data_IF_804650829319
#
_entry.id   IF_804650829319
#
_cell.length_a   1.000
_cell.length_b   1.000
_cell.length_c   1.000
_cell.angle_alpha   90.00
_cell.angle_beta   90.00
_cell.angle_gamma   90.00
#
_symmetry.space_group_name_H-M   'P 1'
#
loop_
_entity.id
_entity.type
_entity.pdbx_description
1 polymer ?
#
# COMPACT_ATOMS: atom_id res chain seq x y z
N UNK A 1 -26.28 48.21 20.16
CA UNK A 1 -27.19 47.44 19.25
C UNK A 1 -26.53 47.01 18.23
N UNK A 2 -26.32 45.88 18.11
CA UNK A 2 -25.83 44.76 17.17
C UNK A 2 -26.00 44.11 16.54
N UNK A 3 -27.25 44.09 15.63
CA UNK A 3 -28.29 42.95 15.17
C UNK A 3 -27.56 41.93 14.87
N UNK A 4 -28.12 40.93 15.83
CA UNK A 4 -27.88 39.29 15.26
C UNK A 4 -28.69 39.19 14.34
N UNK A 5 -28.21 38.72 13.07
CA UNK A 5 -28.52 38.10 11.95
C UNK A 5 -29.26 36.65 12.52
N UNK A 6 -30.58 36.85 12.47
CA UNK A 6 -30.94 35.25 12.58
C UNK A 6 -31.63 35.32 11.41
N UNK A 7 -30.51 34.10 11.16
CA UNK A 7 -30.48 33.09 10.36
C UNK A 7 -31.76 32.18 10.30
N UNK A 8 -32.82 32.33 9.82
CA UNK A 8 -33.46 31.24 9.84
C UNK A 8 -33.86 30.06 9.68
N UNK A 9 -33.15 29.41 10.56
CA UNK A 9 -33.37 27.80 10.85
C UNK A 9 -34.38 26.96 10.90
N UNK A 10 -35.31 27.18 9.92
CA UNK A 10 -36.64 26.36 9.81
C UNK A 10 -36.61 25.08 10.39
N UNK A 11 -36.95 24.40 11.50
CA UNK A 11 -37.17 22.97 11.98
C UNK A 11 -37.65 22.26 10.81
N UNK A 12 -37.22 21.12 10.46
CA UNK A 12 -37.76 19.89 9.72
C UNK A 12 -38.59 20.13 8.18
N UNK A 13 -38.56 19.11 7.10
CA UNK A 13 -38.06 17.67 7.33
C UNK A 13 -37.19 16.45 7.23
N UNK A 14 -37.32 15.47 7.66
CA UNK A 14 -37.90 13.73 7.39
C UNK A 14 -37.10 12.97 7.15
N UNK A 15 -35.81 13.02 7.86
CA UNK A 15 -35.47 11.81 8.19
C UNK A 15 -35.53 11.48 9.58
N UNK A 16 -36.61 10.08 9.68
CA UNK A 16 -37.11 9.78 10.83
C UNK A 16 -36.23 8.65 11.58
N UNK A 17 -35.10 8.13 10.44
CA UNK A 17 -34.40 6.91 11.09
C UNK A 17 -33.42 6.32 10.32
N UNK A 18 -32.31 6.05 11.26
CA UNK A 18 -30.90 5.96 10.60
C UNK A 18 -30.44 4.47 10.56
N UNK A 19 -29.70 3.92 10.03
CA UNK A 19 -29.58 2.58 10.05
C UNK A 19 -28.34 2.50 9.44
N UNK A 20 -27.39 0.82 9.46
CA UNK A 20 -25.99 0.71 9.40
C UNK A 20 -26.88 -0.78 8.34
N UNK A 21 -26.62 -1.04 6.93
CA UNK A 21 -26.86 -1.73 6.42
C UNK A 21 -25.41 -2.85 5.70
N UNK A 22 -25.24 -4.15 5.48
CA UNK A 22 -24.72 -4.49 4.77
C UNK A 22 -22.95 -4.72 5.99
N UNK A 23 -23.07 -4.51 7.08
CA UNK A 23 -22.35 -4.43 7.86
C UNK A 23 -21.97 -5.81 8.38
N UNK A 24 -20.83 -6.46 8.83
CA UNK A 24 -20.63 -7.53 9.87
C UNK A 24 -21.20 -7.63 11.38
N UNK A 25 -21.56 -5.93 11.88
CA UNK A 25 -22.15 -6.00 13.29
C UNK A 25 -22.83 -4.83 12.58
N UNK A 26 -23.54 -4.57 14.10
CA UNK A 26 -24.36 -3.64 14.12
C UNK A 26 -24.51 -1.88 14.09
N UNK A 27 -22.84 -1.50 14.48
CA UNK A 27 -22.15 -0.45 14.22
C UNK A 27 -21.57 -0.24 12.85
N UNK A 28 -20.90 -1.34 12.22
CA UNK A 28 -20.38 -0.56 10.51
C UNK A 28 -21.72 -0.89 9.82
N UNK A 29 -21.41 -0.36 8.55
CA UNK A 29 -21.85 -0.49 7.45
C UNK A 29 -22.13 0.77 6.50
N UNK A 30 -22.93 0.61 5.64
CA UNK A 30 -23.91 1.34 5.00
C UNK A 30 -24.60 2.58 4.99
N UNK A 31 -24.24 3.31 5.32
CA UNK A 31 -25.36 4.67 5.97
C UNK A 31 -26.92 4.46 4.77
N UNK A 32 -27.57 4.49 5.73
CA UNK A 32 -28.99 4.54 5.14
C UNK A 32 -30.09 5.23 6.11
N UNK A 33 -30.70 5.96 5.43
CA UNK A 33 -31.49 7.33 5.76
C UNK A 33 -33.33 7.05 5.37
N UNK A 34 -33.96 6.91 6.13
CA UNK A 34 -35.46 6.88 6.13
C UNK A 34 -36.39 8.60 5.62
N UNK A 35 -36.42 8.54 4.76
CA UNK A 35 -37.82 9.47 4.52
C UNK A 35 -39.05 9.32 4.07
N UNK A 36 -39.51 10.18 5.14
CA UNK A 36 -41.31 9.53 4.23
C UNK A 36 -41.57 8.11 4.53
N UNK A 37 -41.13 7.08 5.48
CA UNK A 37 -41.31 6.24 4.73
C UNK A 37 -40.68 5.30 3.96
N UNK A 38 -39.42 6.18 3.19
CA UNK A 38 -38.83 5.30 2.37
C UNK A 38 -37.47 5.03 2.89
N UNK A 39 -36.38 3.82 2.49
CA UNK A 39 -35.33 3.91 2.92
C UNK A 39 -34.41 4.24 1.94
N UNK A 40 -33.19 5.24 1.48
CA UNK A 40 -32.64 5.59 0.48
C UNK A 40 -30.83 5.87 1.27
N UNK A 41 -29.58 5.42 0.54
CA UNK A 41 -28.41 5.41 0.54
C UNK A 41 -28.07 6.64 0.43
N UNK A 42 -26.98 7.58 1.10
CA UNK A 42 -26.47 8.26 1.31
C UNK A 42 -25.07 8.55 -0.16
N UNK A 43 -25.51 9.74 -0.35
CA UNK A 43 -23.80 10.10 -1.21
C UNK A 43 -22.74 10.26 -0.23
N UNK A 44 -21.73 9.55 -0.87
CA UNK A 44 -20.17 10.09 0.11
C UNK A 44 -19.32 11.57 0.07
N UNK A 45 -19.80 11.76 -1.38
CA UNK A 45 -19.31 13.00 -1.96
C UNK A 45 -20.16 14.07 -0.82
N UNK A 46 -21.11 14.00 -0.23
CA UNK A 46 -21.80 14.85 0.89
C UNK A 46 -21.83 14.24 2.35
N UNK A 47 -21.10 13.08 2.51
CA UNK A 47 -21.07 12.74 3.61
C UNK A 47 -19.61 13.01 4.43
N UNK A 48 -19.63 13.32 5.54
CA UNK A 48 -18.24 13.62 6.06
C UNK A 48 -18.00 13.04 7.64
N UNK A 49 -16.91 13.26 8.16
CA UNK A 49 -16.58 12.58 9.04
C UNK A 49 -17.38 12.68 10.88
N UNK A 50 -17.44 14.16 10.48
CA UNK A 50 -18.42 15.07 11.53
C UNK A 50 -19.85 14.64 11.83
N UNK A 51 -20.54 14.34 10.64
CA UNK A 51 -22.01 13.86 9.85
C UNK A 51 -21.61 12.17 10.31
N UNK A 52 -20.71 11.70 10.19
CA UNK A 52 -20.58 10.01 10.62
C UNK A 52 -20.41 9.90 11.51
N UNK A 53 -19.69 10.83 12.64
CA UNK A 53 -19.90 10.36 14.30
C UNK A 53 -21.22 11.06 15.02
N UNK A 54 -21.65 12.02 14.46
CA UNK A 54 -23.70 12.29 15.14
C UNK A 54 -24.15 11.09 14.60
N UNK A 55 -24.01 10.15 13.74
CA UNK A 55 -24.67 8.93 13.57
C UNK A 55 -24.11 8.00 14.55
N UNK A 56 -22.96 8.02 14.07
CA UNK A 56 -22.41 7.05 15.21
C UNK A 56 -22.97 6.76 16.53
N UNK A 57 -23.23 8.53 17.32
CA UNK A 57 -23.19 8.34 18.36
C UNK A 57 -25.33 8.47 19.26
N UNK A 58 -25.74 8.36 17.54
CA UNK A 58 -27.36 8.07 17.61
C UNK A 58 -27.43 7.11 17.73
N UNK A 59 -27.05 6.46 16.92
CA UNK A 59 -26.94 4.69 16.64
C UNK A 59 -26.13 3.77 18.25
N UNK A 60 -25.60 4.52 19.42
CA UNK A 60 -25.04 4.24 20.66
C UNK A 60 -23.94 3.40 20.16
N UNK A 61 -23.57 3.65 19.17
CA UNK A 61 -22.24 2.72 18.95
C UNK A 61 -20.62 3.73 18.71
N UNK A 62 -21.14 4.63 19.76
CA UNK A 62 -19.56 5.83 19.80
C UNK A 62 -19.13 6.79 19.01
N UNK A 63 -17.98 6.95 18.79
CA UNK A 63 -17.56 7.88 17.71
C UNK A 63 -17.58 7.19 16.06
N UNK A 64 -17.53 8.22 15.31
CA UNK A 64 -16.75 7.47 13.61
C UNK A 64 -15.46 7.45 13.92
N UNK A 65 -14.68 6.16 13.39
CA UNK A 65 -13.79 5.90 13.19
C UNK A 65 -13.26 6.06 11.88
N UNK A 66 -13.96 5.43 11.10
CA UNK A 66 -13.67 5.90 9.45
C UNK A 66 -15.13 6.24 8.64
N UNK A 67 -14.92 6.97 7.80
CA UNK A 67 -15.92 7.05 6.50
C UNK A 67 -15.66 6.12 5.30
N UNK A 68 -16.07 5.36 4.55
CA UNK A 68 -15.54 4.65 3.58
C UNK A 68 -16.80 4.71 2.17
N UNK A 69 -16.54 4.19 1.38
CA UNK A 69 -17.96 4.27 0.14
C UNK A 69 -17.86 2.58 -0.36
N UNK A 70 -19.00 2.80 -1.18
CA UNK A 70 -19.61 1.73 -1.68
C UNK A 70 -18.75 0.36 -1.49
N UNK A 71 -17.74 0.47 -2.29
CA UNK A 71 -16.36 -0.37 -2.15
C UNK A 71 -16.57 -1.64 -0.71
N UNK A 72 -16.82 -0.78 0.47
CA UNK A 72 -16.61 -1.94 1.42
C UNK A 72 -17.58 -2.63 1.79
N UNK A 73 -19.45 -1.83 1.92
CA UNK A 73 -20.68 -2.66 2.35
C UNK A 73 -21.15 -2.72 1.20
N UNK A 74 -21.09 -2.83 -0.08
CA UNK A 74 -21.73 -2.84 -1.09
C UNK A 74 -22.42 -1.96 -1.94
N UNK A 75 -22.82 -1.74 -2.93
CA UNK A 75 -24.16 -1.12 -3.05
C UNK A 75 -25.79 -1.35 -2.87
N UNK A 76 -26.15 0.16 -2.34
CA UNK A 76 -27.54 -0.13 -1.48
C UNK A 76 -28.15 0.20 -3.49
N UNK A 77 -29.86 -0.09 -2.99
CA UNK A 77 -30.01 0.11 -4.10
C UNK A 77 -31.93 1.16 -4.09
N UNK A 78 -32.33 1.56 -4.58
CA UNK A 78 -33.11 2.27 -4.55
C UNK A 78 -33.42 4.23 -4.35
N UNK A 79 -33.57 4.69 -4.01
CA UNK A 79 -33.34 6.17 -3.52
C UNK A 79 -31.69 6.73 -3.13
N UNK A 80 -31.17 7.47 -3.87
CA UNK A 80 -30.46 8.37 -3.25
C UNK A 80 -30.39 9.74 -2.48
N UNK A 81 -29.46 9.53 -1.30
CA UNK A 81 -29.80 11.00 -0.86
C UNK A 81 -28.61 11.96 -0.84
N UNK A 82 -28.80 13.02 -1.84
CA UNK A 82 -27.93 13.89 -2.38
C UNK A 82 -27.61 14.98 -1.17
N UNK A 83 -28.18 14.78 -0.27
CA UNK A 83 -28.13 16.21 0.70
C UNK A 83 -27.03 15.89 1.31
N UNK A 84 -26.13 17.25 1.89
CA UNK A 84 -25.31 17.75 2.46
C UNK A 84 -25.67 18.14 3.92
N UNK A 85 -24.71 17.35 4.99
CA UNK A 85 -25.24 17.23 6.27
C UNK A 85 -24.08 18.65 6.60
N UNK A 86 -24.28 19.23 6.91
CA UNK A 86 -23.14 20.14 7.87
C UNK A 86 -23.22 20.00 9.52
N UNK A 87 -22.89 19.13 9.54
CA UNK A 87 -22.34 18.63 11.63
C UNK A 87 -21.56 19.20 11.74
N UNK A 88 -21.00 19.53 13.11
CA UNK A 88 -20.20 20.15 14.13
C UNK A 88 -19.32 18.54 14.44
N UNK A 89 -20.50 17.48 14.66
CA UNK A 89 -19.71 16.59 15.16
C UNK A 89 -19.96 16.39 17.27
N UNK A 90 -20.77 16.90 17.27
CA UNK A 90 -21.11 16.96 18.94
C UNK A 90 -22.92 16.92 19.08
N UNK A 91 -23.39 17.13 18.02
CA UNK A 91 -25.32 17.02 18.31
C UNK A 91 -25.30 15.54 18.45
N UNK A 92 -26.64 15.17 18.48
CA UNK A 92 -27.28 14.08 19.43
C UNK A 92 -27.46 13.39 18.20
N UNK A 93 -28.11 13.63 17.28
CA UNK A 93 -28.47 13.10 16.37
C UNK A 93 -28.51 13.79 14.73
N UNK A 94 -28.50 13.26 13.75
CA UNK A 94 -28.32 14.32 12.49
C UNK A 94 -29.40 15.10 12.21
N UNK A 95 -30.70 15.02 12.46
CA UNK A 95 -31.78 15.79 12.77
C UNK A 95 -31.68 17.37 13.45
N UNK A 96 -30.21 17.59 14.53
CA UNK A 96 -30.32 18.77 14.95
C UNK A 96 -28.93 18.92 13.64
N UNK A 97 -28.45 18.56 12.97
CA UNK A 97 -27.04 19.20 11.87
C UNK A 97 -28.34 19.77 10.65
N UNK A 98 -27.52 21.25 10.41
CA UNK A 98 -28.00 21.58 9.12
C UNK A 98 -27.72 20.92 7.51
N UNK A 99 -28.62 21.33 7.14
CA UNK A 99 -29.20 20.55 5.53
C UNK A 99 -29.28 21.65 4.32
N UNK A 100 -27.84 21.02 3.57
CA UNK A 100 -27.93 21.89 2.25
C UNK A 100 -28.13 21.23 1.16
N UNK A 101 -29.33 21.82 0.21
CA UNK A 101 -30.46 20.93 -0.81
C UNK A 101 -29.33 21.41 -2.16
N UNK A 102 -28.28 22.19 -2.24
CA UNK A 102 -27.81 22.95 -3.43
C UNK A 102 -26.70 21.69 -4.21
N UNK A 103 -26.26 21.03 -3.59
CA UNK A 103 -25.24 20.39 -4.45
C UNK A 103 -26.17 18.94 -4.79
N UNK A 104 -26.74 18.88 -5.76
CA UNK A 104 -27.38 17.63 -6.81
C UNK A 104 -26.66 16.90 -7.39
N UNK A 105 -25.18 16.44 -6.41
CA UNK A 105 -24.11 15.36 -7.13
C UNK A 105 -24.97 14.21 -8.10
N UNK A 106 -24.91 13.95 -9.35
CA UNK A 106 -25.36 13.28 -9.48
C UNK A 106 -24.50 11.77 -9.27
N UNK A 107 -24.58 11.42 -8.03
CA UNK A 107 -24.51 10.13 -7.57
C UNK A 107 -24.99 8.96 -7.86
N UNK A 108 -23.96 7.81 -7.88
CA UNK A 108 -24.70 6.15 -8.35
C UNK A 108 -24.28 5.72 -6.92
N UNK A 109 -25.22 4.41 -6.91
CA UNK A 109 -24.88 3.68 -6.02
C UNK A 109 -23.35 3.02 -5.33
N UNK A 110 -22.20 3.28 -7.19
CA UNK A 110 -21.00 3.17 -6.66
C UNK A 110 -20.54 4.15 -5.59
N UNK A 111 -21.57 5.02 -5.27
CA UNK A 111 -21.16 6.57 -4.49
C UNK A 111 -21.86 6.50 -3.02
N UNK A 112 -22.57 4.65 -2.89
CA UNK A 112 -23.00 5.11 -1.27
C UNK A 112 -21.95 5.04 -0.06
N UNK A 113 -22.29 5.92 0.46
CA UNK A 113 -21.35 6.16 1.77
C UNK A 113 -21.31 5.23 2.86
N UNK A 114 -20.49 4.82 3.52
CA UNK A 114 -20.32 4.24 4.98
C UNK A 114 -19.59 4.04 5.78
N UNK A 115 -19.85 3.76 6.96
CA UNK A 115 -19.50 4.39 8.32
C UNK A 115 -18.91 2.96 9.33
N UNK A 116 -17.83 3.41 9.68
CA UNK A 116 -17.18 2.39 10.71
C UNK A 116 -16.99 2.80 12.29
N UNK A 117 -17.90 2.90 13.32
CA UNK A 117 -18.18 3.47 14.38
C UNK A 117 -17.07 2.39 15.29
N UNK A 118 -16.79 3.25 16.52
CA UNK A 118 -15.75 2.93 17.50
C UNK A 118 -16.09 1.52 18.44
N UNK A 119 -17.68 1.59 18.33
CA UNK A 119 -18.77 0.48 18.69
C UNK A 119 -18.20 -0.66 17.63
N UNK A 120 -18.52 -1.04 16.28
CA UNK A 120 -18.39 -2.29 16.09
C UNK A 120 -17.49 -2.85 16.15
N UNK A 121 -17.50 -4.28 16.11
CA UNK A 121 -16.94 -5.72 16.79
C UNK A 121 -15.91 -6.38 15.38
N UNK A 122 -16.03 -5.33 14.23
CA UNK A 122 -14.85 -5.11 13.58
C UNK A 122 -13.52 -5.10 14.30
N UNK A 123 -12.98 -5.76 14.55
CA UNK A 123 -11.40 -5.36 15.11
C UNK A 123 -11.34 -4.37 13.12
N UNK A 124 -10.54 -3.19 13.34
CA UNK A 124 -10.07 -2.38 13.02
C UNK A 124 -8.79 -3.09 11.77
N UNK A 125 -8.24 -4.14 12.13
CA UNK A 125 -7.16 -4.85 11.89
C UNK A 125 -7.28 -6.31 11.63
N UNK A 126 -8.42 -7.10 11.64
CA UNK A 126 -8.26 -8.52 10.82
C UNK A 126 -8.68 -8.66 9.91
N UNK A 127 -7.57 -8.48 8.92
CA UNK A 127 -7.77 -8.50 7.42
C UNK A 127 -6.94 -7.78 6.84
N UNK A 128 -6.34 -6.71 7.36
CA UNK A 128 -5.33 -5.66 7.06
C UNK A 128 -3.85 -6.31 6.23
N UNK A 129 -3.48 -6.60 5.50
CA UNK A 129 -2.64 -7.13 4.99
C UNK A 129 -1.26 -5.76 4.65
N UNK A 130 -0.42 -6.31 4.51
CA UNK A 130 0.98 -5.72 4.21
C UNK A 130 1.69 -6.95 3.42
N UNK A 131 2.62 -6.44 3.10
CA UNK A 131 3.67 -7.37 2.13
C UNK A 131 5.02 -6.71 2.86
N UNK A 132 5.81 -8.04 2.86
CA UNK A 132 7.02 -8.03 3.67
C UNK A 132 8.49 -8.62 2.43
N UNK A 133 8.55 -7.43 1.47
CA UNK A 133 9.73 -7.32 0.59
C UNK A 133 9.98 -6.63 -0.18
N UNK A 134 10.79 -6.26 -1.63
CA UNK A 134 11.68 -5.62 -2.19
C UNK A 134 11.03 -4.44 -2.66
N UNK A 135 9.32 -4.32 -2.75
CA UNK A 135 8.71 -3.34 -3.15
C UNK A 135 7.24 -3.39 -2.43
N UNK A 136 6.14 -2.28 -2.10
CA UNK A 136 5.49 -1.99 -2.00
C UNK A 136 4.03 -2.90 -2.43
N UNK A 137 4.40 -3.38 -3.60
CA UNK A 137 3.80 -4.58 -4.24
C UNK A 137 4.25 -5.90 -4.73
N UNK A 138 5.26 -6.09 -3.80
CA UNK A 138 6.15 -7.60 -4.09
C UNK A 138 5.73 -8.01 -2.19
N UNK A 139 5.86 -9.24 -2.03
CA UNK A 139 6.53 -9.68 -0.86
C UNK A 139 5.91 -10.66 -0.37
N UNK A 140 6.17 -10.98 0.93
CA UNK A 140 5.67 -12.02 1.87
C UNK A 140 4.26 -11.60 2.34
N UNK A 141 3.43 -12.58 2.54
CA UNK A 141 1.94 -11.46 2.44
C UNK A 141 1.71 -12.20 4.20
N UNK A 142 1.49 -10.97 5.12
CA UNK A 142 1.19 -10.97 6.50
C UNK A 142 0.12 -10.04 6.87
N UNK A 143 -1.15 -11.02 7.36
CA UNK A 143 -2.07 -10.23 7.72
C UNK A 143 -2.43 -10.07 9.22
N UNK A 144 -2.47 -8.95 9.56
CA UNK A 144 -2.94 -8.39 10.79
C UNK A 144 -4.22 -9.24 11.57
N UNK A 145 -3.87 -9.97 12.34
CA UNK A 145 -4.90 -11.16 12.97
C UNK A 145 -4.45 -10.94 14.27
N UNK A 146 -5.70 -10.83 15.18
CA UNK A 146 -5.56 -10.68 16.69
C UNK A 146 -4.71 -9.78 17.46
N UNK A 147 -4.74 -8.47 16.55
CA UNK A 147 -3.66 -7.49 16.91
C UNK A 147 -2.15 -7.73 16.88
N UNK A 148 -1.71 -9.27 16.32
CA UNK A 148 -0.55 -8.98 15.48
C UNK A 148 -0.55 -9.76 14.07
N UNK A 149 0.72 -9.13 13.47
CA UNK A 149 0.84 -9.51 11.93
C UNK A 149 1.39 -10.96 12.20
N UNK A 150 0.52 -11.57 11.52
CA UNK A 150 0.92 -12.99 11.17
C UNK A 150 0.86 -13.46 9.52
N UNK A 151 1.80 -14.71 9.61
CA UNK A 151 2.19 -14.80 8.03
C UNK A 151 1.32 -15.77 7.51
N UNK A 152 1.05 -15.91 6.33
CA UNK A 152 -0.01 -16.69 5.40
C UNK A 152 0.20 -18.01 4.97
N UNK A 153 -0.25 -19.06 5.34
CA UNK A 153 0.23 -20.32 4.54
C UNK A 153 0.01 -20.60 3.03
N UNK A 154 0.62 -21.10 2.34
CA UNK A 154 0.51 -21.51 0.83
C UNK A 154 -0.55 -22.33 0.56
N UNK A 155 -0.99 -23.36 1.68
CA UNK A 155 -1.84 -24.90 1.83
C UNK A 155 -2.86 -24.17 0.90
N UNK A 156 -3.44 -23.23 1.33
CA UNK A 156 -4.98 -22.85 1.02
C UNK A 156 -5.20 -21.94 0.23
N UNK A 157 -3.83 -21.34 -0.36
CA UNK A 157 -3.92 -19.58 -1.53
C UNK A 157 -4.06 -20.44 -2.94
N UNK A 158 -4.63 -18.99 -3.67
CA UNK A 158 -5.00 -19.72 -4.70
C UNK A 158 -4.77 -17.72 -5.42
N UNK A 159 -5.03 -17.83 -7.26
CA UNK A 159 -5.13 -16.72 -7.68
C UNK A 159 -6.19 -15.78 -7.13
N UNK A 160 -6.91 -16.12 -6.70
CA UNK A 160 -8.52 -15.17 -6.01
C UNK A 160 -7.87 -14.38 -5.41
N UNK A 161 -7.39 -15.16 -4.07
CA UNK A 161 -7.14 -14.62 -3.00
C UNK A 161 -5.55 -13.57 -3.10
N UNK A 162 -4.67 -13.68 -4.04
CA UNK A 162 -3.72 -13.21 -4.25
C UNK A 162 -4.31 -11.75 -5.33
N UNK A 163 -5.63 -11.96 -5.52
CA UNK A 163 -5.96 -10.90 -6.74
C UNK A 163 -6.87 -9.98 -5.86
N UNK A 164 -7.20 -10.68 -4.24
CA UNK A 164 -7.63 -9.37 -3.68
C UNK A 164 -7.03 -8.80 -2.60
N UNK A 165 -5.55 -9.88 -2.38
CA UNK A 165 -4.62 -8.84 -1.98
C UNK A 165 -3.93 -7.59 -2.52
N UNK A 166 -3.74 -7.59 -3.93
CA UNK A 166 -3.02 -7.01 -4.65
C UNK A 166 -4.28 -5.67 -5.01
N UNK A 167 -5.20 -5.80 -4.81
CA UNK A 167 -6.33 -4.82 -4.93
C UNK A 167 -6.52 -4.13 -3.81
N UNK A 168 -6.34 -4.50 -2.69
CA UNK A 168 -6.82 -3.84 -1.57
C UNK A 168 -5.05 -3.11 -1.07
N UNK A 169 -4.17 -3.30 -2.24
CA UNK A 169 -3.17 -2.73 -1.87
C UNK A 169 -2.79 -1.36 -2.84
N UNK A 170 -3.95 -1.43 -3.90
CA UNK A 170 -3.84 -0.66 -4.65
C UNK A 170 -2.49 -0.97 -5.46
N UNK A 171 -2.83 -2.44 -5.65
CA UNK A 171 -1.08 -2.58 -6.92
C UNK A 171 -1.95 -3.25 -8.17
N UNK A 172 -2.70 -3.08 -8.69
CA UNK A 172 -3.43 -3.95 -9.39
C UNK A 172 -4.08 -5.18 -9.33
N UNK A 173 -3.43 -6.24 -10.00
CA UNK A 173 -4.22 -7.59 -10.42
C UNK A 173 -2.42 -8.39 -9.71
N UNK A 174 -3.03 -9.76 -9.49
CA UNK A 174 -2.17 -10.61 -9.26
C UNK A 174 -1.18 -11.03 -10.68
N UNK A 175 -0.11 -11.43 -10.55
CA UNK A 175 1.04 -11.87 -11.85
C UNK A 175 1.41 -12.96 -11.19
N UNK A 176 1.84 -13.68 -10.15
CA UNK A 176 2.16 -14.71 -9.21
C UNK A 176 2.55 -15.05 -8.43
N UNK A 177 2.15 -15.79 -7.50
CA UNK A 177 2.40 -16.28 -5.83
C UNK A 177 3.51 -17.47 -5.87
N UNK A 178 4.51 -17.77 -4.97
CA UNK A 178 5.63 -18.70 -4.45
C UNK A 178 5.38 -18.76 -3.42
N UNK A 179 6.05 -20.30 -2.81
CA UNK A 179 6.01 -20.45 -1.48
C UNK A 179 7.52 -19.97 -0.69
N UNK A 180 7.61 -19.24 -0.13
CA UNK A 180 8.90 -19.61 0.78
C UNK A 180 9.13 -20.11 2.03
N UNK A 181 10.57 -20.91 2.01
CA UNK A 181 10.39 -21.59 3.48
C UNK A 181 11.27 -20.79 4.22
N UNK A 182 10.74 -20.63 5.48
CA UNK A 182 11.45 -20.13 7.03
C UNK A 182 11.60 -21.37 7.81
N UNK A 183 12.19 -21.24 8.80
CA UNK A 183 12.18 -21.62 9.91
C UNK A 183 11.97 -20.72 10.90
N UNK A 184 11.22 -21.11 12.03
CA UNK A 184 10.38 -20.38 13.40
C UNK A 184 9.48 -19.39 13.07
N UNK A 185 8.83 -19.10 13.68
CA UNK A 185 7.91 -18.29 13.93
C UNK A 185 6.58 -18.31 14.66
N UNK A 186 5.87 -17.21 15.44
CA UNK A 186 4.96 -17.25 16.04
C UNK A 186 3.58 -17.26 15.78
N UNK A 187 3.18 -18.50 15.61
CA UNK A 187 1.59 -18.33 14.81
C UNK A 187 1.03 -17.62 13.27
N UNK A 188 0.46 -18.90 12.69
CA UNK A 188 0.53 -18.75 11.44
C UNK A 188 -1.53 -18.40 11.08
N UNK A 189 -1.72 -18.12 9.94
CA UNK A 189 -2.98 -18.01 9.64
C UNK A 189 -3.25 -18.97 8.03
N UNK A 190 -4.61 -19.75 8.23
CA UNK A 190 -4.70 -20.18 6.60
C UNK A 190 -6.24 -20.46 6.92
N UNK A 191 -6.86 -20.51 5.56
CA UNK A 191 -8.18 -20.90 5.48
C UNK A 191 -8.70 -19.55 4.66
N UNK A 192 -7.95 -18.58 4.15
CA UNK A 192 -9.18 -17.58 3.31
C UNK A 192 -9.22 -18.15 2.49
N UNK A 193 -10.32 -17.95 1.81
CA UNK A 193 -11.61 -18.32 0.58
C UNK A 193 -12.18 -17.57 0.01
N UNK A 194 -11.65 -16.40 -1.18
CA UNK A 194 -11.58 -15.91 -2.08
C UNK A 194 -12.45 -16.17 -2.89
N UNK A 195 -13.68 -15.68 -3.63
CA UNK A 195 -14.15 -15.60 -4.77
C UNK A 195 -13.54 -14.96 -5.41
N UNK A 196 -12.36 -13.74 -5.72
CA UNK A 196 -12.08 -12.86 -5.72
C UNK A 196 -11.93 -11.63 -6.22
N UNK A 197 -13.76 -11.31 -5.86
CA UNK A 197 -14.00 -9.99 -6.10
C UNK A 197 -14.44 -9.08 -5.16
N UNK A 198 -13.88 -10.23 -3.89
CA UNK A 198 -13.60 -9.49 -2.56
C UNK A 198 -12.65 -8.39 -2.72
N UNK A 199 -13.01 -6.98 -1.97
CA UNK A 199 -12.06 -5.73 -1.65
C UNK A 199 -11.00 -5.85 -0.51
N UNK A 200 -10.74 -7.19 0.32
CA UNK A 200 -10.06 -7.43 1.79
C UNK A 200 -10.27 -8.88 1.53
N UNK A 201 -9.10 -8.98 2.35
CA UNK A 201 -8.44 -10.06 2.86
C UNK A 201 -9.46 -10.73 3.78
N UNK A 202 -9.64 -10.14 4.73
CA UNK A 202 -10.80 -10.50 5.66
C UNK A 202 -12.46 -10.44 5.19
N UNK A 203 -12.52 -10.15 3.86
CA UNK A 203 -14.43 -10.17 3.81
C UNK A 203 -14.28 -11.99 2.99
N UNK A 204 -12.70 -12.29 2.92
CA UNK A 204 -13.01 -14.35 2.25
C UNK A 204 -13.58 -14.27 3.88
N UNK A 205 -13.70 -16.04 3.17
CA UNK A 205 -14.02 -17.01 4.62
C UNK A 205 -13.20 -16.36 5.63
N UNK A 206 -13.35 -16.72 6.93
CA UNK A 206 -13.10 -16.79 8.38
C UNK A 206 -11.68 -17.94 8.45
N UNK A 207 -10.49 -17.01 8.55
CA UNK A 207 -9.59 -17.26 8.64
C UNK A 207 -8.93 -18.35 10.17
N UNK A 208 -8.87 -19.67 9.79
CA UNK A 208 -7.99 -20.75 11.45
C UNK A 208 -7.00 -19.88 11.84
N UNK A 209 -6.56 -19.76 12.81
CA UNK A 209 -5.29 -19.64 13.80
C UNK A 209 -4.68 -21.11 13.57
N UNK A 210 -3.45 -21.59 13.50
CA UNK A 210 -2.65 -22.60 13.47
C UNK A 210 -1.32 -22.79 13.72
N UNK A 211 -0.74 -23.25 14.44
CA UNK A 211 0.95 -23.48 15.03
C UNK A 211 1.45 -23.97 14.11
N UNK A 212 2.35 -23.19 13.10
CA UNK A 212 3.12 -23.29 11.94
C UNK A 212 4.82 -23.89 12.46
N UNK A 213 5.36 -24.57 12.53
CA UNK A 213 6.50 -25.39 12.64
C UNK A 213 7.15 -25.17 11.86
N UNK A 214 6.91 -25.73 10.87
CA UNK A 214 7.51 -25.71 9.21
C UNK A 214 6.61 -25.79 7.92
N UNK A 215 6.07 -24.43 8.09
CA UNK A 215 5.01 -24.39 6.84
C UNK A 215 6.09 -23.36 5.75
N UNK A 216 5.39 -23.71 4.50
CA UNK A 216 5.46 -22.24 3.64
C UNK A 216 4.42 -21.35 3.46
N UNK A 217 5.03 -20.37 3.50
CA UNK A 217 4.42 -19.17 3.89
C UNK A 217 4.39 -18.17 2.29
N UNK A 218 3.47 -17.92 1.82
CA UNK A 218 3.02 -16.85 0.84
C UNK A 218 3.73 -15.92 0.34
N UNK A 219 4.58 -15.51 -0.46
CA UNK A 219 4.83 -14.76 -0.86
C UNK A 219 4.03 -13.98 -2.89
N UNK A 220 3.96 -12.90 -2.41
CA UNK A 220 3.01 -12.91 -4.04
C UNK A 220 3.25 -11.82 -4.98
N UNK A 221 3.43 -11.27 -6.19
CA UNK A 221 4.26 -10.70 -7.15
C UNK A 221 2.60 -9.98 -8.02
N UNK A 222 2.40 -8.76 -7.65
CA UNK A 222 1.36 -7.89 -8.03
C UNK A 222 1.83 -6.83 -9.20
N UNK A 223 0.76 -6.71 -10.17
CA UNK A 223 1.20 -5.63 -11.64
C UNK A 223 1.86 -4.20 -11.32
N UNK A 224 1.51 -3.62 -10.41
CA UNK A 224 1.82 -2.47 -9.83
C UNK A 224 3.04 -2.66 -9.14
N UNK A 225 4.22 -3.94 -9.75
CA UNK A 225 5.36 -3.86 -8.65
C UNK A 225 6.03 -3.11 -9.79
N UNK A 226 7.05 -2.34 -9.33
CA UNK A 226 8.25 -1.67 -10.25
C UNK A 226 9.50 -2.30 -9.12
N UNK A 227 9.85 -2.86 -9.91
CA UNK A 227 11.48 -4.02 -9.78
C UNK A 227 13.05 -2.80 -10.08
N UNK A 228 13.54 -2.94 -9.10
CA UNK A 228 14.97 -2.32 -9.14
C UNK A 228 16.05 -3.34 -9.45
N UNK A 229 16.77 -3.09 -10.27
CA UNK A 229 18.29 -4.03 -10.27
C UNK A 229 19.66 -3.05 -10.42
N UNK A 230 20.49 -3.92 -10.05
CA UNK A 230 21.92 -3.48 -10.35
C UNK A 230 22.60 -4.31 -11.43
N UNK A 231 23.05 -3.31 -12.62
CA UNK A 231 23.16 -4.55 -13.81
C UNK A 231 25.04 -3.84 -14.61
N UNK A 232 25.62 -5.36 -13.72
CA UNK A 232 27.23 -4.89 -14.10
C UNK A 232 27.82 -6.04 -13.97
N UNK A 233 29.01 -6.00 -13.57
CA UNK A 233 30.69 -6.93 -13.09
C UNK A 233 30.72 -6.67 -11.72
N UNK A 234 29.79 -6.09 -11.09
CA UNK A 234 29.82 -6.00 -9.47
C UNK A 234 29.28 -7.42 -8.68
N UNK A 235 28.52 -8.48 -9.02
CA UNK A 235 27.38 -8.95 -8.27
C UNK A 235 26.13 -8.30 -8.01
N UNK A 236 25.11 -9.17 -7.61
CA UNK A 236 23.53 -8.50 -7.60
C UNK A 236 24.05 -7.14 -6.38
N UNK A 237 24.84 -6.72 -5.83
CA UNK A 237 24.42 -5.85 -4.84
C UNK A 237 25.84 -4.47 -5.33
N UNK A 238 26.06 -4.66 -6.47
CA UNK A 238 26.88 -3.32 -7.03
C UNK A 238 26.96 -3.41 -8.54
N UNK A 239 26.39 -2.38 -9.31
CA UNK A 239 25.63 -2.01 -10.61
C UNK A 239 25.12 -0.71 -11.08
N UNK A 240 25.20 -0.50 -12.74
CA UNK A 240 24.77 0.59 -12.87
C UNK A 240 23.10 0.30 -12.39
N UNK A 241 22.62 1.42 -12.06
CA UNK A 241 21.10 1.47 -11.27
C UNK A 241 19.92 1.42 -12.46
N UNK A 242 18.96 0.06 -12.38
CA UNK A 242 18.36 -0.15 -13.45
C UNK A 242 16.92 -0.03 -12.91
N UNK A 243 15.96 0.78 -13.19
CA UNK A 243 14.31 1.03 -12.29
C UNK A 243 13.37 0.35 -14.11
N UNK A 244 11.83 -0.05 -13.58
CA UNK A 244 11.23 -1.17 -14.87
C UNK A 244 9.97 -0.02 -14.35
N UNK A 245 9.62 0.58 -15.32
CA UNK A 245 8.47 1.63 -15.28
C UNK A 245 7.55 1.24 -17.10
N UNK A 246 6.03 0.88 -16.50
CA UNK A 246 5.67 0.59 -17.55
C UNK A 246 6.11 -0.82 -18.30
N UNK A 247 6.50 -1.61 -17.49
CA UNK A 247 6.80 -2.88 -18.62
C UNK A 247 8.61 -2.77 -19.33
N UNK A 248 8.77 -1.32 -19.24
CA UNK A 248 10.44 -1.53 -20.02
C UNK A 248 11.54 -1.19 -18.99
N UNK A 249 12.66 -1.68 -18.50
CA UNK A 249 13.43 -1.08 -17.80
C UNK A 249 14.55 0.25 -18.83
N UNK A 250 14.69 1.04 -17.50
CA UNK A 250 15.54 2.17 -17.90
C UNK A 250 16.22 3.00 -16.98
N UNK A 251 17.41 3.37 -17.06
CA UNK A 251 18.60 4.19 -15.76
C UNK A 251 17.71 5.10 -15.27
N UNK A 252 18.15 6.09 -14.18
CA UNK A 252 18.63 7.02 -13.53
C UNK A 252 19.79 7.74 -13.30
N UNK A 253 19.44 9.35 -13.67
CA UNK A 253 20.40 10.07 -13.81
C UNK A 253 20.88 10.88 -12.52
N UNK A 254 21.97 10.93 -12.81
CA UNK A 254 23.04 11.60 -10.68
C UNK A 254 22.54 12.49 -10.52
N UNK A 255 21.83 13.52 -11.14
CA UNK A 255 21.42 14.80 -10.90
C UNK A 255 20.80 14.69 -9.80
N UNK A 256 21.02 14.95 -8.58
CA UNK A 256 20.71 15.52 -7.08
C UNK A 256 20.89 14.17 -6.74
N UNK A 257 21.43 12.95 -7.49
CA UNK A 257 21.70 11.72 -6.75
C UNK A 257 22.75 12.02 -5.76
N UNK A 258 22.79 11.38 -4.25
CA UNK A 258 23.13 11.54 -2.70
C UNK A 258 23.60 10.06 -2.42
N UNK A 259 24.45 10.08 -1.47
CA UNK A 259 24.05 8.66 -0.51
C UNK A 259 23.36 8.24 0.07
N UNK A 260 22.33 9.51 0.42
CA UNK A 260 21.35 8.91 1.15
C UNK A 260 19.98 8.14 0.35
N UNK A 261 19.90 8.39 -1.33
CA UNK A 261 19.20 7.68 -2.50
C UNK A 261 20.07 6.42 -2.44
N UNK A 262 21.26 6.13 -2.41
CA UNK A 262 21.91 5.22 -2.71
C UNK A 262 21.66 4.12 -1.51
N UNK A 263 21.89 4.65 -0.63
CA UNK A 263 21.04 3.75 0.71
C UNK A 263 20.14 3.09 0.66
N UNK A 264 18.61 4.01 0.64
CA UNK A 264 17.19 3.46 -0.09
C UNK A 264 17.33 2.12 -0.62
N UNK A 265 18.22 2.44 -2.16
CA UNK A 265 18.40 1.24 -2.94
C UNK A 265 19.29 0.56 -1.98
N UNK A 266 20.27 0.23 -1.88
CA UNK A 266 20.88 -1.08 -1.03
C UNK A 266 20.19 -1.37 0.22
N UNK A 267 19.57 -0.87 0.95
CA UNK A 267 18.19 -1.49 1.48
C UNK A 267 17.10 -2.09 1.02
N UNK A 268 16.45 -1.43 -0.56
CA UNK A 268 15.43 -1.88 -0.92
C UNK A 268 16.07 -3.15 -1.52
N UNK A 269 17.62 -3.27 -2.44
CA UNK A 269 18.20 -4.79 -2.34
C UNK A 269 18.22 -5.58 -1.70
N UNK A 270 18.07 -5.90 0.08
CA UNK A 270 18.46 -6.06 0.88
C UNK A 270 20.68 -6.54 0.81
N UNK A 271 20.94 -5.81 0.12
CA UNK A 271 22.38 -5.59 0.01
C UNK A 271 23.37 -5.03 0.98
N UNK A 272 22.86 -3.89 2.16
CA UNK A 272 23.23 -3.98 3.28
C UNK A 272 23.42 -2.05 3.15
N UNK A 273 24.46 -1.44 3.75
CA UNK A 273 24.53 0.16 3.68
C UNK A 273 25.25 0.81 2.02
N UNK A 274 24.83 1.53 1.74
CA UNK A 274 25.68 2.21 0.64
C UNK A 274 27.19 2.45 1.35
N UNK A 275 28.20 1.94 -0.18
CA UNK A 275 29.67 2.29 0.53
C UNK A 275 30.09 3.31 -0.49
N UNK A 276 29.37 3.61 -1.79
CA UNK A 276 29.61 5.38 -2.22
C UNK A 276 28.34 5.38 -2.96
N UNK A 277 28.02 6.64 -2.91
CA UNK A 277 27.08 7.19 -4.31
C UNK A 277 27.76 7.22 -5.21
N UNK A 278 28.71 7.86 -5.72
CA UNK A 278 29.61 7.85 -7.05
C UNK A 278 30.33 7.60 -7.83
N UNK A 279 30.01 6.98 -8.81
CA UNK A 279 30.96 6.16 -10.11
C UNK A 279 29.67 6.70 -11.40
N UNK A 280 30.69 7.64 -11.92
CA UNK A 280 29.58 8.11 -13.27
C UNK A 280 29.83 6.38 -14.10
N UNK A 281 28.83 6.45 -14.73
CA UNK A 281 28.96 4.89 -15.68
C UNK A 281 29.60 4.62 -16.96
N UNK A 282 30.54 5.38 -16.34
CA UNK A 282 31.52 5.52 -17.41
C UNK A 282 32.25 4.44 -18.34
N UNK A 283 31.50 3.12 -17.40
CA UNK A 283 32.28 1.74 -17.93
C UNK A 283 31.09 1.14 -18.87
N UNK A 284 29.99 1.35 -18.79
CA UNK A 284 28.60 0.82 -19.40
C UNK A 284 27.59 1.65 -19.53
N UNK A 285 27.36 2.82 -20.43
CA UNK A 285 26.32 3.33 -20.74
C UNK A 285 25.03 2.81 -20.98
N UNK A 286 23.88 3.37 -20.33
CA UNK A 286 23.09 2.15 -20.83
C UNK A 286 22.37 2.65 -22.76
N UNK A 287 21.47 1.16 -22.99
CA UNK A 287 21.49 1.41 -24.47
C UNK A 287 19.28 1.09 -23.93
N UNK A 288 19.26 1.66 -23.06
CA UNK A 288 17.98 1.66 -22.79
C UNK A 288 17.58 3.43 -22.26
N UNK A 289 16.21 3.48 -22.24
CA UNK A 289 15.76 4.91 -21.65
C UNK A 289 15.84 5.22 -19.88
N UNK A 290 16.20 6.71 -19.94
CA UNK A 290 16.26 7.26 -18.44
C UNK A 290 15.16 7.61 -18.12
N UNK A 291 14.84 6.88 -16.88
CA UNK A 291 13.51 6.63 -16.44
C UNK A 291 13.20 8.10 -15.16
N UNK A 292 14.27 8.20 -14.58
CA UNK A 292 14.47 9.07 -13.39
C UNK A 292 15.75 9.96 -13.47
N UNK A 293 15.03 11.41 -12.42
CA UNK A 293 16.18 11.96 -12.62
C UNK A 293 15.71 13.51 -11.20
N UNK A 294 16.58 13.97 -10.44
CA UNK A 294 16.79 14.91 -9.50
C UNK A 294 15.96 13.76 -8.35
N UNK A 295 16.38 12.23 -8.06
CA UNK A 295 16.13 11.83 -7.20
C UNK A 295 16.83 12.66 -5.85
N UNK A 296 16.19 12.65 -4.92
CA UNK A 296 16.22 13.29 -3.48
C UNK A 296 15.25 12.77 -2.01
N UNK A 297 16.18 11.67 -1.90
CA UNK A 297 15.69 10.79 -0.82
C UNK A 297 15.88 11.47 0.29
N UNK A 298 15.48 11.79 1.63
CA UNK A 298 16.33 11.76 2.85
C UNK A 298 16.55 10.72 4.09
N UNK A 299 16.78 9.43 2.80
CA UNK A 299 17.44 8.16 3.30
C UNK A 299 16.47 6.91 4.74
N UNK A 300 15.64 8.03 4.43
CA UNK A 300 14.64 6.48 5.63
C UNK A 300 13.69 6.35 5.06
N UNK A 301 13.37 6.50 3.30
CA UNK A 301 12.04 5.86 3.05
C UNK A 301 12.55 4.22 2.24
N UNK A 302 10.78 3.46 2.76
CA UNK A 302 11.78 2.15 2.54
C UNK A 302 11.76 1.60 0.60
N UNK A 303 11.83 2.39 -0.26
CA UNK A 303 11.95 2.46 -1.78
C UNK A 303 11.82 3.86 -2.25
N UNK A 304 12.96 3.58 -3.27
CA UNK A 304 13.33 4.00 -4.19
C UNK A 304 11.80 5.45 -4.67
N UNK A 305 10.58 4.29 -5.07
CA UNK A 305 9.51 5.28 -5.67
C UNK A 305 8.93 6.23 -4.40
N UNK A 306 9.16 6.37 -3.28
CA UNK A 306 8.84 6.80 -2.26
C UNK A 306 9.47 8.33 -2.56
N UNK A 307 10.61 9.09 -2.80
CA UNK A 307 11.87 9.70 -2.88
C UNK A 307 10.56 10.40 -4.03
N UNK A 308 10.99 11.87 -3.69
CA UNK A 308 10.69 12.97 -4.51
C UNK A 308 11.55 12.71 -5.99
N UNK A 309 11.00 13.60 -6.87
CA UNK A 309 12.05 12.87 -8.61
C UNK A 309 11.18 13.92 -9.12
N UNK A 310 12.14 14.19 -10.53
CA UNK A 310 11.46 15.34 -11.71
C UNK A 310 9.99 14.52 -12.18
N UNK A 311 9.81 13.22 -12.18
CA UNK A 311 9.13 12.78 -13.15
C UNK A 311 9.53 11.52 -13.46
N UNK A 312 8.73 10.86 -14.64
CA UNK A 312 8.85 9.64 -15.57
C UNK A 312 9.79 10.17 -16.52
N UNK A 313 11.01 9.67 -17.38
CA UNK A 313 11.25 10.32 -18.94
C UNK A 313 11.03 11.85 -18.90
N UNK A 314 11.52 12.81 -17.71
CA UNK A 314 11.83 14.34 -17.51
C UNK A 314 13.13 14.73 -16.99
N UNK A 315 14.05 14.72 -17.90
CA UNK A 315 15.61 14.72 -17.59
C UNK A 315 16.12 15.57 -19.19
N UNK A 316 17.22 16.16 -18.72
CA UNK A 316 18.13 16.57 -20.00
C UNK A 316 19.25 15.42 -19.81
N UNK A 317 19.60 15.01 -19.04
CA UNK A 317 20.68 14.11 -19.05
C UNK A 317 20.86 13.12 -20.16
N UNK A 318 22.77 12.76 -20.08
CA UNK A 318 22.67 11.43 -21.01
C UNK A 318 23.15 10.47 -20.40
N UNK A 319 23.37 9.21 -21.44
CA UNK A 319 23.65 7.59 -20.27
C UNK A 319 25.30 8.03 -19.79
N UNK A 320 25.62 8.93 -20.29
CA UNK A 320 27.25 9.60 -18.95
C UNK A 320 27.19 9.51 -17.88
N UNK A 321 25.48 9.90 -17.63
CA UNK A 321 25.02 10.36 -16.24
C UNK A 321 24.34 9.44 -15.55
N UNK A 322 24.41 8.44 -16.09
CA UNK A 322 23.62 6.82 -15.25
C UNK A 322 24.68 6.81 -13.79
N UNK A 323 23.79 6.41 -13.10
CA UNK A 323 23.99 6.11 -11.40
C UNK A 323 24.79 4.41 -11.29
N UNK A 324 25.50 4.60 -10.97
CA UNK A 324 26.24 3.20 -10.58
C UNK A 324 26.13 3.76 -8.52
N UNK A 325 25.46 2.14 -8.19
CA UNK A 325 25.66 2.26 -6.86
C UNK A 325 26.14 0.75 -6.28
N UNK A 326 26.65 1.26 -5.72
CA UNK A 326 27.88 -0.09 -5.29
C UNK A 326 27.60 -0.27 -2.93
N UNK A 327 26.91 -1.40 -3.05
CA UNK A 327 26.29 -1.42 -1.58
C UNK A 327 27.63 -2.43 -1.08
N UNK A 328 26.92 -2.25 0.54
CA UNK A 328 28.29 -3.41 1.78
C UNK A 328 28.36 -4.72 1.21
N UNK A 329 26.93 -5.26 0.33
CA UNK A 329 26.84 -6.68 0.54
C UNK A 329 25.87 -7.49 1.42
N UNK A 330 25.53 -8.50 1.67
CA UNK A 330 24.65 -9.08 2.62
C UNK A 330 26.20 -9.66 3.04
N UNK A 331 26.30 -9.16 4.63
CA UNK A 331 27.34 -9.93 5.58
C UNK A 331 27.10 -10.93 6.02
N UNK A 332 26.99 -11.93 4.94
CA UNK A 332 26.94 -13.57 5.47
C UNK A 332 27.67 -14.18 4.84
N UNK A 333 28.73 -14.80 5.20
CA UNK A 333 29.66 -16.18 4.93
C UNK A 333 30.33 -16.14 3.36
N UNK A 334 30.97 -14.82 3.32
CA UNK A 334 32.15 -14.77 1.94
C UNK A 334 33.27 -14.01 2.35
N UNK A 335 34.04 -13.82 3.15
CA UNK A 335 35.13 -14.00 3.52
C UNK A 335 35.13 -15.49 4.23
N UNK A 336 35.68 -16.40 3.56
CA UNK A 336 36.08 -17.08 3.43
C UNK A 336 37.65 -16.82 3.44
N UNK A 337 37.99 -17.49 4.73
CA UNK A 337 39.46 -16.85 4.80
C UNK A 337 40.68 -17.60 4.65
N UNK A 338 40.13 -18.56 3.25
CA UNK A 338 41.19 -19.19 2.35
C UNK A 338 40.75 -18.48 1.17
N UNK A 339 41.73 -17.03 1.31
CA UNK A 339 42.07 -16.04 -0.20
C UNK A 339 43.54 -16.65 -0.63
N UNK A 340 42.73 -17.39 -1.73
CA UNK A 340 44.24 -18.46 -1.76
C UNK A 340 45.18 -17.65 -3.00
N UNK A 341 45.67 -18.20 -3.95
CA UNK A 341 46.67 -17.61 -4.87
C UNK A 341 45.97 -17.33 -6.15
N UNK A 342 45.12 -18.86 -6.28
CA UNK A 342 44.28 -18.65 -7.58
C UNK A 342 43.27 -17.35 -7.64
N UNK A 343 42.67 -17.35 -6.77
CA UNK A 343 41.58 -16.07 -6.54
C UNK A 343 42.16 -14.66 -6.75
N UNK A 344 43.71 -15.09 -6.14
CA UNK A 344 44.30 -13.46 -6.66
C UNK A 344 45.02 -13.36 -8.08
N UNK A 345 45.05 -14.86 -8.61
CA UNK A 345 45.32 -14.85 -10.01
C UNK A 345 43.66 -14.76 -11.37
N UNK A 346 42.72 -14.80 -10.51
CA UNK A 346 41.47 -14.52 -11.96
C UNK A 346 41.54 -13.09 -11.37
N UNK A 347 41.60 -12.63 -10.47
CA UNK A 347 41.38 -11.35 -10.08
C UNK A 347 43.00 -10.63 -11.05
N UNK A 348 43.53 -10.35 -10.47
CA UNK A 348 45.17 -10.25 -11.56
C UNK A 348 44.95 -10.23 -13.26
N UNK A 349 44.15 -11.34 -13.44
CA UNK A 349 43.88 -11.46 -15.26
C UNK A 349 42.78 -11.00 -15.69
N UNK A 350 41.77 -10.77 -14.75
CA UNK A 350 40.68 -9.55 -15.08
C UNK A 350 40.89 -8.14 -14.94
N UNK A 351 41.96 -7.68 -14.63
CA UNK A 351 42.25 -6.32 -13.92
C UNK A 351 43.77 -6.02 -14.56
N UNK A 352 44.22 -6.62 -15.48
CA UNK A 352 45.98 -6.85 -16.30
C UNK A 352 46.68 -6.11 -15.54
N UNK A 353 46.98 -6.87 -14.18
CA UNK A 353 47.87 -6.34 -13.77
C UNK A 353 49.10 -7.07 -13.91
N UNK A 354 50.11 -6.20 -14.59
CA UNK A 354 51.19 -6.64 -15.05
C UNK A 354 52.00 -7.54 -14.61
N UNK A 355 52.83 -8.46 -15.03
CA UNK A 355 53.88 -9.54 -14.34
C UNK A 355 54.49 -8.29 -13.43
N UNK A 356 54.35 -8.54 -11.89
CA UNK A 356 55.14 -7.84 -10.75
C UNK A 356 55.65 -8.99 -10.07
N UNK A 357 55.73 -10.20 -10.16
CA UNK A 357 56.65 -11.04 -9.47
C UNK A 357 57.35 -12.00 -10.02
N UNK A 358 59.14 -11.90 -9.74
CA UNK A 358 60.02 -12.81 -9.79
C UNK A 358 60.24 -13.72 -8.88
#
# INVERSE_FOLDING_TARGET
>A
MKTKASSLSLPCPGYTDARLANGTDSCSGRVELKYLSEWGTVCDASWDMNASSVLCHQLNCGRAVAVVGAEWFGEGSGSIWPDVFVCEGNETGLSECGITWWSRAACSHRQDAGVICSGSFFPLDNGTVRLSGRSRCEGEVEVLFSQRWRRVLLDSWNRSEASVVCRQLACGSAVGFSGSAETEGDGCVSGFRCSGHETHLGNCSTPQMLNCSSSLHVTIVCSGHQPVRLVGSGGDCAGRLEVSHNGSWGTVCDDSWDREDAQVVCRQLQCGTALRAEVPASFHPGDVPIWLSEVGCAGDETSLWECPSAGWGHHDCSHKEDVWVMCSGKVGDGCDDSWDKKDAQVVCRQLDCGSLWM
#
